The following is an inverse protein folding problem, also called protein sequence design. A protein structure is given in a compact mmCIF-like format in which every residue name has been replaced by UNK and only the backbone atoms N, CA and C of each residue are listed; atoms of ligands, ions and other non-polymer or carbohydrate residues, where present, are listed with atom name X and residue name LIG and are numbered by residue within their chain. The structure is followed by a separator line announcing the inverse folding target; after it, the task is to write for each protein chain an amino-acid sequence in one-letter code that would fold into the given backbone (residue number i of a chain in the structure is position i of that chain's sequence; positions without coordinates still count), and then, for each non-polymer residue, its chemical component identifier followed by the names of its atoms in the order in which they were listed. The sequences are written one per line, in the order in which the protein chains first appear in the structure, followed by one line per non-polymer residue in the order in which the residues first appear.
data_IF_053675312994
#
_entry.id   IF_053675312994
#
_cell.length_a   1.000
_cell.length_b   1.000
_cell.length_c   1.000
_cell.angle_alpha   90.00
_cell.angle_beta   90.00
_cell.angle_gamma   90.00
#
_symmetry.space_group_name_H-M   'P 1'
#
loop_
_entity.id
_entity.type
_entity.pdbx_description
1 polymer ?
#
# COMPACT_ATOMS: atom_id res chain seq x y z
N UNK A 1 -5.17 -14.49 -14.76
CA UNK A 1 -4.23 -13.25 -15.16
C UNK A 1 -4.48 -11.93 -14.62
N UNK A 2 -4.07 -11.20 -13.18
CA UNK A 2 -4.53 -10.42 -12.56
C UNK A 2 -3.83 -8.94 -13.41
N UNK A 3 -4.79 -8.63 -14.26
CA UNK A 3 -4.44 -7.19 -14.76
C UNK A 3 -3.84 -6.16 -13.83
N UNK A 4 -3.03 -6.10 -13.36
CA UNK A 4 -2.10 -5.38 -12.98
C UNK A 4 -1.22 -4.37 -13.13
N UNK A 5 -1.27 -3.47 -12.53
CA UNK A 5 -0.19 -2.39 -12.69
C UNK A 5 0.89 -2.66 -12.60
N UNK A 6 0.87 -2.76 -11.07
CA UNK A 6 1.94 -3.04 -9.82
C UNK A 6 2.85 -4.40 -10.21
N UNK A 7 4.27 -4.59 -10.37
CA UNK A 7 5.06 -5.47 -10.44
C UNK A 7 5.14 -6.53 -9.29
N UNK A 8 4.27 -7.35 -8.91
CA UNK A 8 4.45 -8.76 -7.68
C UNK A 8 5.78 -9.47 -8.27
N UNK A 9 6.35 -9.58 -6.27
CA UNK A 9 7.50 -10.49 -7.06
C UNK A 9 7.57 -10.68 -4.81
N UNK A 10 8.58 -11.30 -4.91
CA UNK A 10 9.22 -11.63 -3.78
C UNK A 10 9.75 -11.05 -2.62
N UNK A 11 9.81 -9.95 -2.89
CA UNK A 11 10.75 -8.37 -2.26
C UNK A 11 9.54 -7.27 -2.53
N UNK A 12 8.38 -7.69 -2.95
CA UNK A 12 6.83 -6.33 -2.31
C UNK A 12 6.87 -6.49 -0.83
N UNK A 13 6.36 -5.78 -0.12
CA UNK A 13 6.30 -5.21 0.96
C UNK A 13 5.24 -6.43 1.99
N UNK A 14 4.00 -6.07 1.13
CA UNK A 14 2.34 -6.84 1.24
C UNK A 14 2.02 -7.23 -0.14
N UNK A 15 2.30 -8.37 -0.46
CA UNK A 15 1.42 -8.87 -2.06
C UNK A 15 -0.07 -9.58 -1.98
N UNK A 16 -0.53 -9.22 -0.42
CA UNK A 16 -2.04 -9.41 -0.57
C UNK A 16 -2.36 -8.89 0.86
N UNK A 17 -3.23 -7.92 1.01
CA UNK A 17 -3.70 -7.43 1.79
C UNK A 17 -5.43 -6.60 1.50
N UNK A 18 -6.48 -7.29 2.58
CA UNK A 18 -7.34 -6.33 2.25
C UNK A 18 -7.50 -4.99 2.40
N UNK A 19 -8.00 -4.29 1.03
CA UNK A 19 -7.95 -2.79 1.02
C UNK A 19 -9.43 -2.13 0.81
N UNK A 20 -9.72 -1.15 1.21
CA UNK A 20 -10.62 -0.08 1.00
C UNK A 20 -10.87 1.06 0.51
N UNK A 21 -11.27 1.43 -0.36
CA UNK A 21 -11.44 2.80 -1.35
C UNK A 21 -12.87 3.08 -0.87
N UNK A 22 -12.81 4.76 -0.50
CA UNK A 22 -13.90 5.42 -0.17
C UNK A 22 -13.87 6.44 -0.78
N UNK A 23 -14.61 6.91 -1.75
CA UNK A 23 -15.71 8.02 -2.05
C UNK A 23 -16.32 8.73 -1.40
N UNK A 24 -16.67 9.84 -2.43
CA UNK A 24 -18.06 10.61 -1.69
C UNK A 24 -19.33 9.67 -1.93
N UNK A 25 -19.32 8.64 -2.47
CA UNK A 25 -21.01 7.68 -3.09
C UNK A 25 -21.03 6.73 -2.82
N UNK A 26 -19.82 5.88 -2.70
CA UNK A 26 -19.24 4.61 -2.27
C UNK A 26 -18.36 4.80 -1.50
N UNK A 27 -18.09 2.72 -0.96
CA UNK A 27 -17.31 2.53 -0.50
C UNK A 27 -16.54 0.97 -0.81
N UNK A 28 -15.97 0.70 -1.38
CA UNK A 28 -15.21 -0.74 -2.13
C UNK A 28 -14.06 -1.25 -1.58
N UNK A 29 -14.42 -2.26 -1.18
CA UNK A 29 -13.98 -2.79 -0.45
C UNK A 29 -13.20 -4.21 -1.48
N UNK A 30 -12.01 -4.30 -1.80
CA UNK A 30 -10.85 -5.44 -2.62
C UNK A 30 -9.50 -5.62 -1.91
N UNK A 31 -8.94 -6.71 -2.47
CA UNK A 31 -7.65 -7.17 -2.42
C UNK A 31 -6.82 -6.27 -2.59
N UNK A 32 -5.90 -5.93 -1.97
CA UNK A 32 -4.61 -4.78 -2.62
C UNK A 32 -3.18 -5.33 -2.39
N UNK A 33 -2.54 -4.48 -3.09
CA UNK A 33 -0.60 -4.99 -3.21
C UNK A 33 -0.39 -3.64 -2.48
N UNK A 34 0.96 -3.78 -1.28
CA UNK A 34 1.37 -2.35 -1.04
C UNK A 34 2.66 -2.41 -0.99
N UNK A 35 3.41 -2.06 -1.24
CA UNK A 35 5.08 -1.73 -1.82
C UNK A 35 5.46 -0.78 -1.18
N UNK A 36 6.67 -0.52 -0.49
CA UNK A 36 7.72 0.22 -0.31
C UNK A 36 8.82 -0.16 -0.85
N UNK A 37 9.45 0.52 -1.45
CA UNK A 37 10.94 0.60 -2.28
C UNK A 37 11.50 2.09 -2.29
N UNK A 38 12.85 0.96 -2.80
CA UNK A 38 13.99 2.28 -3.25
C UNK A 38 14.50 2.32 -4.54
N UNK A 39 15.63 3.17 -5.10
CA UNK A 39 16.45 2.71 -6.46
C UNK A 39 17.48 1.79 -5.66
N UNK A 40 18.09 1.00 -6.59
CA UNK A 40 18.82 0.00 -5.69
C UNK A 40 20.55 1.07 -6.36
N UNK A 41 20.30 1.86 -7.30
CA UNK A 41 21.66 2.87 -7.31
C UNK A 41 20.83 4.45 -6.99
N UNK A 42 22.02 4.90 -6.20
CA UNK A 42 22.15 6.50 -6.00
C UNK A 42 20.36 6.96 -5.54
N UNK A 43 19.66 6.15 -4.71
CA UNK A 43 18.34 6.59 -4.12
C UNK A 43 17.77 7.58 -3.63
N UNK A 44 17.20 8.71 -4.04
CA UNK A 44 16.54 10.14 -3.99
C UNK A 44 15.48 10.11 -3.13
N UNK A 45 14.71 9.05 -3.08
CA UNK A 45 13.95 8.42 -1.95
C UNK A 45 13.30 7.33 -1.64
N UNK A 46 12.22 7.34 -0.96
CA UNK A 46 11.13 5.51 -0.92
C UNK A 46 9.94 6.26 -2.03
N UNK A 47 9.66 4.93 -2.45
CA UNK A 47 8.76 5.06 -3.14
C UNK A 47 7.16 3.85 -2.62
N UNK A 48 6.74 4.67 -2.20
CA UNK A 48 5.55 4.11 -1.43
C UNK A 48 4.01 4.01 -2.27
N UNK A 49 3.97 2.64 -2.75
CA UNK A 49 3.01 1.96 -3.81
C UNK A 49 1.56 1.72 -3.43
N UNK A 50 0.40 1.27 -3.82
CA UNK A 50 -0.38 0.99 -3.57
C UNK A 50 -1.84 0.49 -4.71
N UNK A 51 -1.76 -0.79 -5.06
CA UNK A 51 -2.98 -0.91 -5.86
C UNK A 51 -4.05 -1.49 -5.55
N UNK A 52 -5.12 -1.42 -5.63
CA UNK A 52 -6.37 -2.17 -5.74
C UNK A 52 -6.91 -3.36 -6.79
N UNK A 53 -7.06 -4.44 -6.16
CA UNK A 53 -7.33 -5.38 -7.74
C UNK A 53 -9.15 -4.97 -8.28
N UNK A 54 -8.94 -4.45 -9.08
CA UNK A 54 -10.10 -4.29 -9.98
C UNK A 54 -10.70 -5.08 -10.79
N UNK A 55 -10.23 -6.29 -10.67
CA UNK A 55 -10.66 -7.44 -11.11
C UNK A 55 -12.71 -7.30 -11.62
N UNK A 56 -13.01 -6.66 -10.28
CA UNK A 56 -14.48 -7.01 -10.21
C UNK A 56 -14.83 -5.09 -10.24
N UNK A 57 -14.59 -4.32 -10.98
CA UNK A 57 -14.29 -2.90 -11.24
C UNK A 57 -15.64 -2.76 -11.05
N UNK A 58 -16.52 -1.60 -10.17
CA UNK A 58 -17.48 -1.26 -9.90
C UNK A 58 -17.38 0.69 -9.49
N UNK A 59 -16.42 0.76 -9.08
CA UNK A 59 -16.35 2.61 -8.53
C UNK A 59 -15.23 2.99 -9.36
N UNK A 60 -14.25 2.27 -9.25
CA UNK A 60 -12.68 2.70 -9.06
C UNK A 60 -12.02 2.33 -10.58
N UNK A 61 -11.66 3.21 -11.58
CA UNK A 61 -10.83 2.77 -12.68
C UNK A 61 -8.85 2.05 -12.39
N UNK A 62 -9.16 1.04 -12.66
CA UNK A 62 -8.03 0.57 -13.00
C UNK A 62 -7.11 1.72 -12.77
N UNK A 63 -5.99 1.72 -11.60
CA UNK A 63 -4.64 2.25 -11.07
C UNK A 63 -4.36 1.65 -9.96
N UNK A 64 -2.91 2.64 -9.75
CA UNK A 64 -1.85 2.17 -9.47
C UNK A 64 -1.47 3.61 -8.30
N UNK A 65 -1.57 3.92 -7.07
CA UNK A 65 -1.11 5.21 -6.67
C UNK A 65 -0.01 4.70 -6.00
N UNK A 66 1.05 6.19 -6.57
CA UNK A 66 2.66 6.18 -5.91
C UNK A 66 2.56 7.49 -5.08
N UNK A 67 3.80 7.31 -3.85
CA UNK A 67 4.08 8.40 -3.27
C UNK A 67 5.57 8.40 -3.48
N UNK A 68 6.23 9.62 -3.30
CA UNK A 68 7.79 9.69 -3.23
C UNK A 68 8.04 10.63 -1.91
N UNK A 69 8.62 9.56 -1.44
CA UNK A 69 8.96 9.99 0.04
C UNK A 69 10.31 10.03 0.03
N UNK A 70 10.50 11.50 1.36
CA UNK A 70 12.19 11.77 1.35
C UNK A 70 12.06 10.47 2.97
N UNK A 71 13.21 10.16 3.16
CA UNK A 71 13.73 9.30 4.15
C UNK A 71 12.94 9.57 5.40
N UNK A 72 13.07 10.78 5.68
CA UNK A 72 12.36 11.63 7.40
C UNK A 72 10.98 11.25 7.01
N UNK A 73 10.07 11.04 6.38
CA UNK A 73 8.79 10.97 6.18
C UNK A 73 8.64 9.56 6.12
N UNK A 74 9.20 8.54 5.43
CA UNK A 74 9.56 7.37 5.49
C UNK A 74 9.55 6.87 6.88
N UNK A 75 10.96 6.80 7.14
CA UNK A 75 10.74 6.63 8.85
C UNK A 75 9.43 7.45 10.14
N UNK A 76 8.93 8.50 9.44
CA UNK A 76 8.13 8.67 10.13
C UNK A 76 6.57 7.96 10.19
N UNK A 77 6.27 7.75 8.93
CA UNK A 77 5.23 6.95 8.66
C UNK A 77 5.31 5.42 9.39
N UNK A 78 6.51 4.79 9.46
CA UNK A 78 7.09 3.50 10.31
C UNK A 78 6.76 3.54 11.00
N UNK A 79 7.06 4.27 11.83
CA UNK A 79 7.26 4.41 13.49
C UNK A 79 5.40 4.67 14.10
N UNK A 80 4.77 5.67 13.17
CA UNK A 80 3.22 5.36 13.50
C UNK A 80 2.63 3.94 12.75
N UNK A 81 3.11 3.09 11.98
CA UNK A 81 2.98 2.17 11.92
C UNK A 81 3.08 1.24 13.24
N UNK A 82 4.18 1.48 13.48
CA UNK A 82 4.81 0.33 15.20
C UNK A 82 3.78 0.32 15.97
N UNK A 83 3.44 1.98 16.34
CA UNK A 83 2.84 1.96 17.55
C UNK A 83 1.23 2.26 17.39
N UNK A 84 0.82 1.60 16.16
CA UNK A 84 -0.66 1.18 16.23
C UNK A 84 -0.67 -0.25 16.22
N UNK A 85 0.23 -0.80 15.61
CA UNK A 85 0.20 -2.23 15.61
C UNK A 85 0.13 -2.54 17.07
N UNK A 86 1.10 -1.75 17.81
CA UNK A 86 1.47 -2.55 19.18
C UNK A 86 -0.02 -2.41 19.91
N UNK A 87 -0.49 -0.97 19.77
CA UNK A 87 -2.08 -1.06 20.39
C UNK A 87 -3.19 -2.21 20.30
N UNK A 88 -2.70 -2.55 18.89
CA UNK A 88 -3.47 -3.50 18.41
C UNK A 88 -3.63 -4.86 19.38
N UNK A 89 -2.17 -4.76 19.66
CA UNK A 89 -1.95 -6.32 20.18
C UNK A 89 -1.83 -6.04 21.57
N UNK A 90 -1.95 -4.96 22.30
CA UNK A 90 -2.30 -4.61 23.66
C UNK A 90 -3.61 -4.71 23.87
N UNK A 91 -4.90 -4.48 23.07
CA UNK A 91 -5.73 -4.97 22.95
C UNK A 91 -6.65 -6.24 22.89
N UNK A 92 -5.59 -6.97 22.68
CA UNK A 92 -5.63 -8.68 22.78
C UNK A 92 -5.31 -9.56 23.93
N UNK A 93 -5.14 -8.44 25.07
CA UNK A 93 -4.59 -9.50 25.63
C UNK A 93 -5.63 -9.42 26.77
#
# INVERSE_FOLDING_TARGET
MSDRLMTVNAYTTLDYVEGKAVGETFEWESVGVVNATADREDPEGVRLQLELDNLAEEHLPKHMDELELTPTQARALAADLEKHADRVEDTTE
#
